data_IF_710090366005
#
_entry.id   IF_710090366005
#
_cell.length_a   1.000
_cell.length_b   1.000
_cell.length_c   1.000
_cell.angle_alpha   90.00
_cell.angle_beta   90.00
_cell.angle_gamma   90.00
#
_symmetry.space_group_name_H-M   'P 1'
#
loop_
_entity.id
_entity.type
_entity.pdbx_description
1 polymer ?
#
# COMPACT_ATOMS: atom_id res chain seq x y z
N UNK A 1 7.01 17.93 -9.97
CA UNK A 1 6.23 16.51 -9.35
C UNK A 1 6.15 15.22 -9.99
N UNK A 2 6.26 15.87 -11.32
CA UNK A 2 7.12 14.55 -12.03
C UNK A 2 8.11 13.76 -12.15
N UNK A 3 9.23 14.13 -11.81
CA UNK A 3 10.58 13.71 -11.90
C UNK A 3 10.56 12.81 -10.55
N UNK A 4 10.02 13.56 -9.24
CA UNK A 4 10.00 12.31 -8.06
C UNK A 4 9.18 11.03 -8.56
N UNK A 5 7.91 11.51 -8.84
CA UNK A 5 7.03 10.12 -9.25
C UNK A 5 7.67 8.90 -10.23
N UNK A 6 8.39 9.91 -11.08
CA UNK A 6 9.43 8.58 -11.80
C UNK A 6 10.40 7.70 -11.23
N UNK A 7 11.13 8.62 -10.62
CA UNK A 7 12.14 8.22 -9.36
C UNK A 7 11.85 6.99 -8.72
N UNK A 8 10.49 7.52 -8.32
CA UNK A 8 9.75 6.45 -7.03
C UNK A 8 9.02 4.81 -8.18
N UNK A 9 8.64 5.18 -9.28
CA UNK A 9 8.38 4.44 -9.74
C UNK A 9 9.38 3.63 -10.09
N UNK A 10 10.50 4.30 -11.05
CA UNK A 10 11.79 3.48 -11.28
C UNK A 10 11.99 2.53 -10.63
N UNK A 11 11.82 3.02 -8.80
CA UNK A 11 12.66 2.06 -8.30
C UNK A 11 11.86 1.20 -7.25
N UNK A 12 10.79 1.30 -7.25
CA UNK A 12 9.58 0.09 -6.95
C UNK A 12 9.47 -0.70 -8.39
N UNK A 13 9.65 -0.74 -9.53
CA UNK A 13 9.12 -1.21 -10.55
C UNK A 13 10.36 -1.04 -12.04
N UNK A 14 11.60 -1.29 -11.75
CA UNK A 14 12.53 -1.61 -12.65
C UNK A 14 11.89 -1.86 -14.02
N UNK A 15 11.08 -2.70 -14.48
CA UNK A 15 10.66 -3.20 -15.33
C UNK A 15 9.96 -2.10 -16.08
N UNK A 16 9.12 -1.14 -15.12
CA UNK A 16 9.14 0.03 -16.93
C UNK A 16 10.25 0.51 -17.34
N UNK A 17 11.13 0.69 -17.17
CA UNK A 17 12.25 1.28 -17.48
C UNK A 17 12.49 1.01 -18.55
N UNK A 18 12.09 -0.16 -19.50
CA UNK A 18 12.55 -0.28 -20.28
C UNK A 18 11.06 -0.23 -21.72
N UNK A 19 9.94 0.92 -20.94
CA UNK A 19 8.88 1.16 -21.61
C UNK A 19 8.66 2.81 -21.67
N UNK A 20 8.38 2.84 -22.98
CA UNK A 20 8.01 4.45 -22.90
C UNK A 20 7.83 5.29 -22.25
N UNK A 21 7.44 6.50 -22.16
CA UNK A 21 7.01 7.28 -20.41
C UNK A 21 5.57 7.20 -20.72
N UNK A 22 5.05 7.27 -21.96
CA UNK A 22 3.47 7.40 -22.30
C UNK A 22 2.78 5.64 -22.20
N UNK A 23 3.05 4.88 -22.22
CA UNK A 23 2.33 3.56 -21.95
C UNK A 23 2.95 3.06 -20.43
N UNK A 24 3.42 3.63 -19.85
CA UNK A 24 3.54 3.32 -18.32
C UNK A 24 2.77 3.54 -17.50
N UNK A 25 1.71 4.29 -17.85
CA UNK A 25 0.79 4.25 -16.55
C UNK A 25 -0.30 3.49 -17.26
N UNK A 26 -0.73 3.20 -18.10
CA UNK A 26 -1.53 2.14 -18.71
C UNK A 26 -1.46 0.81 -18.14
N UNK A 27 0.48 0.52 -18.85
CA UNK A 27 0.90 -0.80 -18.38
C UNK A 27 0.75 -0.91 -16.53
N UNK A 28 0.94 -0.33 -15.87
CA UNK A 28 0.82 -0.06 -14.62
C UNK A 28 -0.70 -0.22 -14.31
N UNK A 29 -1.75 0.68 -14.34
CA UNK A 29 -3.21 0.18 -14.50
C UNK A 29 -3.49 -1.09 -14.58
N UNK A 30 -3.12 -1.93 -15.76
CA UNK A 30 -3.60 -3.25 -16.16
C UNK A 30 -2.88 -4.61 -15.38
N UNK A 31 -0.98 -3.91 -15.06
CA UNK A 31 -0.97 -4.81 -13.88
C UNK A 31 -1.18 -4.85 -12.28
N UNK A 32 -1.82 -3.92 -11.98
CA UNK A 32 -2.00 -3.27 -10.87
C UNK A 32 -3.85 -4.56 -10.84
N UNK A 33 -4.03 -4.52 -11.90
CA UNK A 33 -5.71 -5.88 -12.08
C UNK A 33 -5.16 -7.40 -11.70
N UNK A 34 -4.24 -7.46 -11.50
CA UNK A 34 -3.66 -9.40 -11.30
C UNK A 34 -4.16 -9.99 -10.16
N UNK A 35 -4.41 -10.88 -9.74
CA UNK A 35 -5.46 -11.18 -8.70
C UNK A 35 -4.47 -11.31 -7.67
N UNK A 36 -4.62 -11.11 -6.15
CA UNK A 36 -3.86 -10.86 -4.98
C UNK A 36 -3.78 -12.77 -4.92
N UNK A 37 -2.80 -13.10 -4.52
CA UNK A 37 -2.02 -14.54 -4.03
C UNK A 37 -2.52 -14.73 -2.64
N UNK A 38 -2.88 -15.54 -2.34
CA UNK A 38 -3.34 -16.37 -0.98
C UNK A 38 -2.33 -16.06 0.30
N UNK A 39 -1.03 -15.46 0.38
CA UNK A 39 -0.08 -14.81 1.13
C UNK A 39 -0.12 -13.39 0.72
N UNK A 40 -0.45 -12.57 -0.08
CA UNK A 40 -0.82 -11.16 0.29
C UNK A 40 -2.28 -11.07 0.56
N UNK A 41 -3.52 -11.95 0.60
CA UNK A 41 -4.58 -12.40 0.99
C UNK A 41 -3.83 -12.24 2.65
N UNK A 42 -3.46 -13.12 3.30
CA UNK A 42 -3.23 -13.22 4.45
C UNK A 42 -2.74 -12.30 4.98
N UNK A 43 -1.63 -11.82 4.39
CA UNK A 43 -0.68 -10.72 5.18
C UNK A 43 -1.40 -9.36 5.36
N UNK A 44 -2.52 -8.91 4.06
CA UNK A 44 -3.49 -7.88 4.11
C UNK A 44 -4.41 -8.05 5.58
N UNK A 45 -4.97 -9.06 5.37
CA UNK A 45 -5.45 -9.52 6.46
C UNK A 45 -5.23 -9.76 8.18
N UNK A 46 -3.87 -10.03 7.83
CA UNK A 46 -3.38 -9.81 9.33
C UNK A 46 -3.04 -8.46 9.75
N UNK A 47 -2.50 -7.82 8.54
CA UNK A 47 -2.21 -6.12 8.92
C UNK A 47 -3.40 -5.54 9.29
N UNK A 48 -4.17 -5.77 8.61
CA UNK A 48 -5.89 -4.67 9.19
C UNK A 48 -6.50 -5.39 10.46
N UNK A 49 -6.15 -6.77 10.52
CA UNK A 49 -6.81 -7.05 12.06
C UNK A 49 -5.65 -6.20 13.29
N UNK A 50 -4.38 -6.26 12.71
CA UNK A 50 -3.32 -5.69 14.12
C UNK A 50 -3.57 -4.00 14.28
N UNK A 51 -3.67 -3.56 12.99
CA UNK A 51 -4.43 -2.00 13.12
C UNK A 51 -5.15 -1.91 13.44
N UNK A 52 -6.61 -2.30 13.27
CA UNK A 52 -7.48 -2.37 14.24
C UNK A 52 -7.58 -2.60 15.50
N UNK A 53 -6.49 -3.42 16.02
CA UNK A 53 -6.53 -3.99 17.54
C UNK A 53 -5.66 -2.48 17.98
N UNK A 54 -4.56 -2.41 17.80
CA UNK A 54 -3.78 -1.51 18.15
C UNK A 54 -4.98 -0.22 18.30
N UNK A 55 -5.52 0.35 16.95
CA UNK A 55 -6.47 1.33 16.92
C UNK A 55 -7.68 1.46 17.86
N UNK A 56 -7.98 0.19 18.10
CA UNK A 56 -9.64 -0.30 19.09
C UNK A 56 -9.00 -0.55 20.69
N UNK A 57 -8.16 -1.14 20.93
CA UNK A 57 -7.26 -1.55 22.21
C UNK A 57 -6.46 -0.35 22.99
N UNK A 58 -5.94 0.52 22.38
CA UNK A 58 -5.14 1.35 22.63
C UNK A 58 -5.82 2.70 22.95
N UNK A 59 -7.09 2.94 22.79
CA UNK A 59 -8.23 4.02 22.92
C UNK A 59 -9.35 4.03 24.30
N UNK A 60 -9.26 2.18 24.71
CA UNK A 60 -9.99 2.07 26.11
C UNK A 60 -9.57 3.12 27.07
N UNK A 61 -10.03 4.14 27.33
CA UNK A 61 -9.58 4.64 28.37
C UNK A 61 -9.99 6.19 28.89
N UNK A 62 -10.22 6.93 27.42
CA UNK A 62 -10.41 8.34 27.22
C UNK A 62 -11.69 9.06 26.96
N UNK A 63 -11.60 10.29 27.79
CA UNK A 63 -12.85 11.46 27.42
C UNK A 63 -13.71 11.93 25.84
N UNK A 64 -14.80 11.99 25.43
CA UNK A 64 -15.47 11.92 24.37
C UNK A 64 -14.32 13.49 23.74
N UNK A 65 -13.81 14.32 24.17
CA UNK A 65 -13.04 15.26 24.04
C UNK A 65 -11.60 14.71 23.31
N UNK A 66 -11.27 13.51 23.94
CA UNK A 66 -10.06 13.13 23.94
C UNK A 66 -9.76 12.12 22.55
N UNK A 67 -11.65 11.68 22.28
CA UNK A 67 -11.49 10.76 21.14
C UNK A 67 -11.17 11.50 19.77
N UNK A 68 -11.62 12.29 19.93
CA UNK A 68 -11.37 13.00 18.40
C UNK A 68 -9.89 13.37 18.22
N UNK A 69 -8.67 13.75 18.68
CA UNK A 69 -7.43 13.81 19.15
C UNK A 69 -6.60 12.25 18.81
N UNK A 70 -7.33 11.30 19.35
CA UNK A 70 -6.97 9.99 19.21
C UNK A 70 -7.03 8.95 18.03
N UNK A 71 -8.54 9.62 17.87
CA UNK A 71 -8.67 9.06 16.27
C UNK A 71 -8.14 9.68 15.46
N UNK A 72 -7.40 11.18 15.09
CA UNK A 72 -6.31 11.74 13.88
C UNK A 72 -4.97 11.03 14.34
N UNK A 73 -4.68 10.65 15.78
CA UNK A 73 -3.29 10.17 15.84
C UNK A 73 -3.29 9.05 15.78
N UNK A 74 -4.27 7.89 15.65
CA UNK A 74 -4.62 6.31 15.43
C UNK A 74 -4.59 6.14 13.63
N UNK A 75 -5.32 7.73 12.87
CA UNK A 75 -4.71 7.84 11.87
C UNK A 75 -3.63 8.08 10.96
N UNK A 76 -2.77 8.49 11.87
CA UNK A 76 -1.81 8.99 11.60
C UNK A 76 -0.71 7.95 11.85
N UNK A 77 -0.78 7.35 13.11
CA UNK A 77 0.08 5.80 12.90
C UNK A 77 -0.63 4.90 12.17
N UNK A 78 -1.96 4.31 11.54
CA UNK A 78 -2.40 3.49 10.98
C UNK A 78 -2.16 3.72 9.09
N UNK A 79 -2.17 4.78 9.07
CA UNK A 79 -1.79 4.98 7.33
C UNK A 79 -0.25 4.53 7.16
N UNK A 80 0.52 4.80 8.06
CA UNK A 80 2.19 4.81 7.42
C UNK A 80 2.36 3.20 7.93
N UNK A 81 1.76 2.62 9.16
CA UNK A 81 1.42 1.14 9.31
C UNK A 81 0.91 0.11 8.00
N UNK A 82 -0.39 0.80 7.48
CA UNK A 82 -0.99 -0.06 6.32
C UNK A 82 0.19 0.09 4.91
N UNK A 83 0.86 1.67 4.72
CA UNK A 83 1.64 1.43 3.75
C UNK A 83 2.54 0.63 3.99
N UNK A 84 3.42 0.52 5.13
CA UNK A 84 4.68 -0.43 5.64
C UNK A 84 4.37 -1.98 5.31
N UNK A 85 3.46 -2.28 5.62
CA UNK A 85 2.43 -3.97 6.00
C UNK A 85 2.16 -4.14 4.60
N UNK A 86 1.21 -3.24 4.30
CA UNK A 86 0.09 -4.14 2.72
C UNK A 86 1.20 -3.27 1.26
N UNK A 87 2.16 -2.90 1.82
CA UNK A 87 2.51 -2.24 0.53
C UNK A 87 3.53 -2.47 -0.60
N UNK A 88 4.33 -3.33 0.23
CA UNK A 88 5.05 -4.37 -0.07
C UNK A 88 4.24 -5.69 -1.02
N UNK A 89 3.41 -5.88 -0.48
CA UNK A 89 2.44 -6.86 -1.27
C UNK A 89 1.44 -6.65 -2.74
N UNK A 90 1.56 -5.25 -2.59
CA UNK A 90 0.69 -4.55 -3.34
C UNK A 90 1.64 -4.03 -4.72
N UNK A 91 2.93 -3.72 -3.91
CA UNK A 91 4.33 -3.85 -5.22
C UNK A 91 4.37 -4.86 -5.57
N UNK A 92 4.78 -6.33 -5.15
CA UNK A 92 4.96 -7.49 -5.42
C UNK A 92 4.08 -7.68 -6.71
N UNK A 93 2.30 -7.92 -6.34
CA UNK A 93 1.26 -7.90 -6.93
C UNK A 93 1.52 -7.33 -8.95
N UNK A 94 1.79 -6.35 -8.30
CA UNK A 94 1.87 -5.29 -9.48
C UNK A 94 3.23 -5.70 -10.66
N UNK A 95 4.43 -5.72 -9.81
CA UNK A 95 5.31 -6.70 -10.29
C UNK A 95 5.29 -7.52 -11.22
N UNK A 96 4.83 -8.62 -10.72
CA UNK A 96 4.00 -10.13 -11.00
C UNK A 96 3.38 -9.57 -12.17
N UNK A 97 2.56 -8.33 -12.61
CA UNK A 97 1.54 -8.09 -13.43
C UNK A 97 2.08 -7.41 -14.32
N UNK A 98 3.35 -7.20 -14.09
CA UNK A 98 4.31 -6.05 -15.64
C UNK A 98 5.22 -7.41 -16.07
N UNK A 99 5.75 -8.65 -15.30
CA UNK A 99 6.58 -9.78 -16.01
C UNK A 99 5.66 -10.22 -16.61
N UNK A 100 4.08 -10.90 -16.15
CA UNK A 100 3.94 -11.62 -17.07
C UNK A 100 3.48 -11.37 -18.73
N UNK A 101 4.14 -9.84 -18.87
CA UNK A 101 3.02 -8.95 -19.82
C UNK A 101 4.30 -8.18 -20.25
N UNK A 102 5.92 -8.81 -19.66
CA UNK A 102 7.14 -8.69 -20.96
C UNK A 102 7.08 -9.60 -21.86
#
# INVERSE_FOLDING_TARGET
>A
MDRLRELIENLLYPELQAHGRKDRARLLQEASKEPLDFLEWAGILAALVLVVSFTRYGVAGFSLVDRFAVMLANFLVAVPLLVVTVGPFLVRRTRRGLQKRR
#
